data_IF_782276277750
#
_entry.id   IF_782276277750
#
_cell.length_a   1.000
_cell.length_b   1.000
_cell.length_c   1.000
_cell.angle_alpha   90.00
_cell.angle_beta   90.00
_cell.angle_gamma   90.00
#
_symmetry.space_group_name_H-M   'P 1'
#
loop_
_entity.id
_entity.type
_entity.pdbx_description
1 polymer ?
#
# COMPACT_ATOMS: atom_id res chain seq x y z
N UNK A 1 -5.72 11.00 -6.71
CA UNK A 1 -6.36 9.15 -6.89
C UNK A 1 -7.12 8.99 -5.92
N UNK A 2 -8.02 7.57 -6.22
CA UNK A 2 -8.80 6.76 -5.17
C UNK A 2 -8.43 6.79 -3.73
N UNK A 3 -6.77 6.40 -3.47
CA UNK A 3 -6.36 6.12 -2.53
C UNK A 3 -5.51 7.00 -1.97
N UNK A 4 -5.34 7.21 -0.36
CA UNK A 4 -4.39 8.25 0.08
C UNK A 4 -4.06 7.58 1.31
N UNK A 5 -2.80 8.19 2.16
CA UNK A 5 -2.23 7.99 3.11
C UNK A 5 -2.95 8.15 4.28
N UNK A 6 -3.13 7.09 5.44
CA UNK A 6 -3.65 7.59 6.73
C UNK A 6 -2.48 9.04 6.97
N UNK A 7 -1.11 8.28 7.29
CA UNK A 7 -0.76 9.15 7.79
C UNK A 7 -0.59 10.84 7.16
N UNK A 8 -0.69 11.05 6.05
CA UNK A 8 -1.11 12.18 4.99
C UNK A 8 -2.58 12.82 5.61
N UNK A 9 -3.44 12.16 5.64
CA UNK A 9 -4.72 12.21 6.35
C UNK A 9 -4.63 13.19 7.68
N UNK A 10 -4.01 12.45 8.47
CA UNK A 10 -3.86 12.56 10.35
C UNK A 10 -2.85 14.21 9.99
N UNK A 11 -1.77 14.32 9.26
CA UNK A 11 -1.16 15.66 9.00
C UNK A 11 -1.51 16.80 8.54
N UNK A 12 -2.14 16.47 7.65
CA UNK A 12 -3.24 17.54 7.19
C UNK A 12 -4.54 17.89 8.21
N UNK A 13 -4.92 17.03 8.98
CA UNK A 13 -6.04 17.45 10.06
C UNK A 13 -5.74 17.86 11.21
N UNK A 14 -4.15 17.85 11.13
CA UNK A 14 -3.54 18.47 12.43
C UNK A 14 -1.95 19.77 12.38
N UNK A 15 -2.84 20.37 10.77
CA UNK A 15 -1.93 21.04 10.48
C UNK A 15 -0.43 21.11 10.04
N UNK A 16 0.10 20.14 10.02
CA UNK A 16 1.31 19.75 9.88
C UNK A 16 1.17 20.25 8.50
N UNK A 17 2.89 20.83 8.24
CA UNK A 17 3.17 21.02 6.39
C UNK A 17 3.40 19.81 6.03
N UNK A 18 3.59 19.98 4.35
CA UNK A 18 4.20 18.59 3.50
C UNK A 18 5.09 18.17 4.17
N UNK A 19 6.69 18.69 4.94
CA UNK A 19 7.80 18.39 5.02
C UNK A 19 7.74 17.68 6.34
N UNK A 20 6.71 18.19 7.47
CA UNK A 20 6.25 17.71 8.56
C UNK A 20 5.70 16.17 8.19
N UNK A 21 4.85 16.07 7.51
CA UNK A 21 4.33 14.93 7.30
C UNK A 21 5.16 13.94 6.31
N UNK A 22 5.95 14.55 5.92
CA UNK A 22 6.81 13.37 4.86
C UNK A 22 8.03 13.25 6.34
N UNK A 23 8.41 13.53 7.26
CA UNK A 23 8.84 13.42 8.56
C UNK A 23 8.07 12.50 9.20
N UNK A 24 7.28 11.89 9.22
CA UNK A 24 6.43 11.04 9.80
C UNK A 24 6.61 9.84 8.71
N UNK A 25 7.23 9.92 7.79
CA UNK A 25 7.24 7.90 6.70
C UNK A 25 8.59 7.14 7.47
N UNK A 26 9.14 7.39 8.84
CA UNK A 26 9.93 6.86 9.32
C UNK A 26 9.63 5.35 10.32
N UNK A 27 10.96 4.81 10.32
CA UNK A 27 10.79 3.36 10.94
C UNK A 27 10.37 3.60 12.21
N UNK A 28 10.14 5.04 13.33
CA UNK A 28 9.56 4.75 14.46
C UNK A 28 8.03 5.05 14.37
N UNK A 29 7.73 5.66 13.34
CA UNK A 29 6.68 6.23 13.18
C UNK A 29 5.39 4.88 13.14
N UNK A 30 6.24 4.12 12.24
CA UNK A 30 5.72 2.81 11.73
C UNK A 30 5.47 1.85 12.87
N UNK A 31 6.76 1.89 13.72
CA UNK A 31 6.31 1.13 14.72
C UNK A 31 5.36 1.32 15.92
N UNK A 32 5.58 2.65 15.93
CA UNK A 32 4.61 3.43 17.05
C UNK A 32 2.75 2.98 16.38
N UNK A 33 3.16 3.30 14.82
CA UNK A 33 1.35 2.67 14.36
C UNK A 33 1.24 1.70 13.96
N UNK A 34 2.13 0.57 14.24
CA UNK A 34 1.81 -1.11 13.91
C UNK A 34 1.64 -1.35 12.86
N UNK A 35 2.43 -0.94 12.05
CA UNK A 35 2.46 -1.15 10.40
C UNK A 35 3.45 -2.41 10.47
N UNK A 36 4.10 -2.51 10.90
CA UNK A 36 5.10 -4.04 11.43
C UNK A 36 4.31 -5.10 11.18
N UNK A 37 3.20 -5.05 11.86
CA UNK A 37 2.25 -6.20 12.39
C UNK A 37 1.52 -7.04 11.85
N UNK A 38 0.44 -5.93 10.80
CA UNK A 38 -0.60 -5.57 9.81
C UNK A 38 -0.23 -6.85 8.99
N UNK A 39 0.91 -7.56 8.68
CA UNK A 39 0.61 -9.34 7.68
C UNK A 39 -0.08 -9.78 8.00
N UNK A 40 0.12 -10.75 9.29
CA UNK A 40 -0.43 -11.64 9.84
C UNK A 40 -1.73 -11.83 9.59
N UNK A 41 -2.27 -10.51 10.38
CA UNK A 41 -3.73 -10.02 10.02
C UNK A 41 -4.26 -10.29 8.82
N UNK A 42 -3.45 -9.26 7.79
CA UNK A 42 -4.35 -9.28 6.62
C UNK A 42 -4.20 -10.14 5.70
N UNK A 43 -3.43 -11.18 6.05
CA UNK A 43 -2.99 -13.03 5.26
C UNK A 43 -3.90 -13.72 5.75
N UNK A 44 -4.19 -13.75 6.95
CA UNK A 44 -5.37 -14.51 7.82
C UNK A 44 -6.69 -14.14 7.06
N UNK A 45 -7.11 -12.79 7.03
CA UNK A 45 -8.26 -12.17 6.46
C UNK A 45 -8.47 -12.31 5.04
N UNK A 46 -7.63 -12.91 4.39
CA UNK A 46 -7.34 -13.08 2.93
C UNK A 46 -7.83 -14.56 2.76
N UNK A 47 -7.42 -15.70 3.74
CA UNK A 47 -6.98 -16.66 3.88
C UNK A 47 -8.89 -17.37 4.06
N UNK A 48 -9.46 -16.68 5.35
CA UNK A 48 -10.43 -17.32 5.63
C UNK A 48 -11.55 -16.19 4.60
N UNK A 49 -11.41 -15.42 4.09
CA UNK A 49 -12.59 -15.34 3.96
C UNK A 49 -12.57 -15.68 2.39
N UNK A 50 -11.56 -15.82 1.39
CA UNK A 50 -11.62 -16.66 0.52
C UNK A 50 -12.01 -18.22 0.62
N UNK A 51 -11.80 -19.04 1.58
CA UNK A 51 -12.08 -20.31 1.78
C UNK A 51 -13.53 -20.26 2.53
N UNK A 52 -14.25 -19.29 3.35
CA UNK A 52 -15.49 -19.33 3.95
C UNK A 52 -16.74 -19.01 3.05
N UNK A 53 -16.09 -18.14 2.05
CA UNK A 53 -17.13 -17.46 1.03
C UNK A 53 -17.31 -17.85 -0.35
N UNK A 54 -16.10 -18.09 -1.00
CA UNK A 54 -15.77 -19.36 -1.86
C UNK A 54 -15.17 -20.51 -2.08
N UNK A 55 -15.15 -20.95 -1.10
CA UNK A 55 -14.88 -22.56 -0.89
C UNK A 55 -13.62 -22.87 -1.55
N UNK A 56 -12.44 -21.83 -1.47
CA UNK A 56 -10.89 -21.65 -2.23
C UNK A 56 -10.01 -21.11 -1.59
N UNK A 57 -9.17 -22.16 -0.86
CA UNK A 57 -8.43 -22.30 0.06
C UNK A 57 -6.63 -21.60 -0.85
N UNK A 58 -6.59 -20.32 -0.20
CA UNK A 58 -5.29 -19.96 -0.95
C UNK A 58 -3.98 -19.75 0.19
N UNK A 59 -3.85 -20.93 1.25
CA UNK A 59 -2.91 -20.97 2.03
C UNK A 59 -1.67 -21.54 1.00
N UNK A 60 -1.64 -22.35 0.07
CA UNK A 60 -0.33 -22.54 -0.79
C UNK A 60 0.11 -21.02 -1.44
N UNK A 61 -0.87 -20.70 -2.27
CA UNK A 61 -1.04 -19.62 -3.03
C UNK A 61 -0.22 -18.62 -2.53
N UNK A 62 -0.86 -17.77 -1.15
CA UNK A 62 -0.24 -16.81 -0.49
C UNK A 62 1.41 -17.15 -0.05
N UNK A 63 1.65 -18.54 0.74
CA UNK A 63 2.92 -18.71 1.10
C UNK A 63 3.66 -18.87 -0.45
N UNK A 64 3.58 -19.23 -1.55
CA UNK A 64 4.33 -18.98 -2.75
C UNK A 64 4.39 -17.23 -3.24
N UNK A 65 3.15 -17.12 -3.23
CA UNK A 65 3.70 -15.70 -3.68
C UNK A 65 4.15 -14.51 -3.01
N UNK A 66 4.07 -15.04 -1.52
CA UNK A 66 5.37 -14.18 -0.22
C UNK A 66 6.64 -14.46 -0.14
N UNK A 67 7.15 -15.77 -0.91
CA UNK A 67 8.68 -16.31 -1.05
C UNK A 67 8.77 -15.79 -2.31
N UNK A 68 8.08 -15.65 -3.23
CA UNK A 68 8.61 -14.61 -4.82
C UNK A 68 8.97 -13.37 -4.67
N UNK A 69 8.67 -12.83 -3.32
CA UNK A 69 8.50 -11.46 -3.12
C UNK A 69 7.38 -10.18 -3.54
N UNK A 70 7.21 -9.02 -3.53
CA UNK A 70 5.77 -7.75 -3.89
C UNK A 70 5.50 -8.92 -4.70
N UNK A 71 3.66 -9.02 -4.11
CA UNK A 71 2.65 -9.74 -5.55
C UNK A 71 1.92 -8.71 -5.99
N UNK A 72 1.54 -7.41 -5.17
CA UNK A 72 0.67 -6.40 -5.40
C UNK A 72 1.08 -5.24 -5.66
N UNK A 73 0.59 -4.52 -6.65
CA UNK A 73 0.67 -3.56 -7.32
C UNK A 73 0.52 -2.45 -6.24
N UNK A 74 -1.14 -2.42 -5.73
CA UNK A 74 -1.76 -1.96 -4.71
C UNK A 74 -2.46 -2.59 -4.02
N UNK A 75 -3.12 -2.26 -2.72
CA UNK A 75 -4.15 -2.88 -1.80
C UNK A 75 -4.97 -3.60 -2.70
N UNK A 76 -5.34 -3.42 -4.03
CA UNK A 76 -6.60 -4.03 -5.08
C UNK A 76 -6.08 -4.89 -6.11
N UNK A 77 -4.49 -4.35 -6.29
CA UNK A 77 -4.10 -4.47 -7.86
C UNK A 77 -3.27 -5.81 -8.02
N UNK A 78 -3.38 -6.96 -7.85
CA UNK A 78 -2.49 -7.98 -8.01
C UNK A 78 -1.38 -8.13 -9.20
N UNK A 79 -0.15 -8.56 -9.32
CA UNK A 79 0.21 -8.63 -10.13
C UNK A 79 0.33 -9.60 -11.10
N UNK A 80 0.06 -9.57 -12.03
CA UNK A 80 -0.53 -10.95 -13.04
C UNK A 80 -0.35 -12.27 -12.83
N UNK A 81 0.47 -12.48 -12.25
CA UNK A 81 0.85 -13.98 -11.74
C UNK A 81 0.46 -15.09 -10.74
N UNK A 82 -0.45 -13.87 -9.82
CA UNK A 82 -1.27 -13.85 -8.73
C UNK A 82 -2.95 -14.56 -9.57
N UNK A 83 -3.45 -13.55 -10.50
CA UNK A 83 -4.18 -13.23 -10.90
C UNK A 83 -4.07 -15.24 -12.00
N UNK A 84 -3.08 -15.66 -12.50
CA UNK A 84 -2.91 -16.96 -13.43
C UNK A 84 -2.97 -17.45 -12.26
N UNK A 85 -2.09 -17.62 -11.11
CA UNK A 85 -2.60 -18.85 -10.18
C UNK A 85 -3.43 -19.09 -9.44
N UNK A 86 -4.81 -18.05 -9.49
CA UNK A 86 -6.13 -17.58 -8.84
C UNK A 86 -6.99 -18.26 -10.25
N UNK A 87 -6.77 -18.09 -11.29
CA UNK A 87 -7.31 -18.86 -12.57
C UNK A 87 -6.65 -20.34 -12.40
N UNK A 88 -6.03 -20.96 -12.31
CA UNK A 88 -5.57 -22.22 -12.07
C UNK A 88 -6.62 -23.05 -10.66
N UNK A 89 -6.46 -22.26 -9.84
CA UNK A 89 -7.69 -22.85 -9.02
C UNK A 89 -8.89 -23.12 -8.85
N UNK A 90 -9.09 -21.67 -9.38
CA UNK A 90 -10.59 -21.92 -10.29
C UNK A 90 -11.15 -22.71 -11.28
N UNK A 91 -10.07 -23.28 -12.14
CA UNK A 91 -10.53 -24.69 -13.12
C UNK A 91 -10.75 -25.45 -12.42
N UNK A 92 -9.44 -25.82 -11.22
CA UNK A 92 -9.80 -27.11 -10.40
C UNK A 92 -10.92 -27.05 -9.50
N UNK A 93 -12.16 -25.84 -9.34
CA UNK A 93 -12.74 -26.08 -8.45
C UNK A 93 -13.97 -26.44 -8.86
N UNK A 94 -14.09 -26.49 -10.40
CA UNK A 94 -15.14 -26.63 -11.47
C UNK A 94 -14.61 -28.06 -12.18
N UNK A 95 -13.84 -28.98 -12.06
CA UNK A 95 -12.98 -29.81 -12.14
C UNK A 95 -12.39 -30.03 -14.05
N UNK A 96 -12.06 -28.62 -14.10
CA UNK A 96 -11.29 -28.43 -15.39
C UNK A 96 -9.35 -28.36 -15.06
N UNK A 97 -9.27 -29.26 -15.76
CA UNK A 97 -7.76 -28.90 -16.03
C UNK A 97 -6.95 -27.88 -16.62
N UNK A 98 -6.26 -27.14 -15.57
CA UNK A 98 -5.07 -25.92 -16.06
C UNK A 98 -4.19 -26.74 -16.96
N UNK A 99 -4.08 -25.86 -18.20
CA UNK A 99 -2.88 -26.17 -19.02
C UNK A 99 -1.29 -26.08 -18.29
N UNK A 100 -0.21 -26.87 -19.08
CA UNK A 100 0.88 -26.60 -18.54
C UNK A 100 1.69 -25.83 -19.03
N UNK A 101 1.05 -24.12 -19.14
CA UNK A 101 2.13 -23.29 -19.32
C UNK A 101 3.07 -22.27 -18.24
N UNK A 102 3.56 -21.98 -19.15
CA UNK A 102 5.03 -21.18 -18.56
C UNK A 102 4.52 -19.60 -18.68
N UNK A 103 3.87 -19.08 -17.26
CA UNK A 103 3.11 -17.84 -17.13
C UNK A 103 4.29 -17.10 -17.65
N UNK A 104 5.78 -16.82 -17.85
CA UNK A 104 6.84 -15.39 -18.18
C UNK A 104 6.43 -15.44 -19.83
N UNK A 105 6.31 -16.58 -20.35
CA UNK A 105 5.83 -16.26 -22.22
C UNK A 105 5.02 -15.97 -22.43
N UNK A 106 4.26 -15.48 -21.28
CA UNK A 106 2.59 -14.94 -21.60
C UNK A 106 2.17 -14.00 -21.10
N UNK A 107 2.97 -13.35 -20.30
CA UNK A 107 2.63 -12.69 -19.10
C UNK A 107 1.70 -11.38 -19.80
N UNK A 108 0.88 -10.75 -19.54
CA UNK A 108 0.34 -9.76 -19.80
C UNK A 108 0.26 -9.15 -18.48
N UNK A 109 0.72 -7.55 -18.62
CA UNK A 109 0.59 -6.99 -16.65
C UNK A 109 -0.23 -5.03 -17.12
N UNK A 110 -1.95 -6.31 -17.54
CA UNK A 110 -2.90 -4.82 -17.65
C UNK A 110 -3.46 -4.24 -16.30
N UNK A 111 -2.96 -4.62 -15.20
CA UNK A 111 -2.66 -4.09 -13.81
C UNK A 111 -1.98 -3.02 -13.43
N UNK A 112 -0.65 -3.55 -14.17
CA UNK A 112 0.71 -2.60 -13.91
C UNK A 112 0.39 -1.01 -14.73
N UNK A 113 -0.94 -1.09 -15.53
CA UNK A 113 -1.23 0.34 -16.17
C UNK A 113 -1.76 0.96 -15.56
N UNK A 114 -2.47 0.75 -14.21
CA UNK A 114 -3.03 1.80 -12.93
C UNK A 114 -1.87 2.51 -11.99
N UNK A 115 -2.11 2.97 -10.93
CA UNK A 115 -1.47 3.37 -9.97
C UNK A 115 -0.72 2.34 -9.22
N UNK A 116 0.57 2.07 -8.94
CA UNK A 116 1.10 1.27 -7.77
C UNK A 116 2.14 2.90 -6.91
N UNK A 117 1.88 1.66 -5.66
CA UNK A 117 2.07 2.17 -3.99
C UNK A 117 3.94 1.60 -3.83
N UNK A 118 4.32 2.16 -3.23
CA UNK A 118 6.17 1.53 -3.26
C UNK A 118 5.60 0.67 -1.90
N UNK A 119 6.07 -0.18 -1.61
CA UNK A 119 6.68 -0.30 0.17
C UNK A 119 7.46 0.37 1.01
N UNK A 120 7.61 1.03 1.71
CA UNK A 120 8.67 2.19 2.24
C UNK A 120 9.27 0.85 2.64
N UNK A 121 10.61 1.38 2.56
CA UNK A 121 12.13 0.90 3.21
C UNK A 121 12.32 0.15 4.39
N UNK A 122 11.44 0.86 5.54
CA UNK A 122 11.91 -0.12 6.76
C UNK A 122 10.59 -0.70 7.15
N UNK A 123 9.69 -1.00 5.91
CA UNK A 123 8.65 -2.25 5.82
C UNK A 123 9.30 -2.95 5.41
N UNK A 124 10.09 -2.51 3.81
CA UNK A 124 10.46 -3.39 3.12
C UNK A 124 11.50 -4.74 3.58
N UNK A 125 12.50 -3.73 4.54
CA UNK A 125 13.57 -4.11 5.34
C UNK A 125 13.00 -5.28 6.05
N UNK A 126 12.11 -5.41 6.80
CA UNK A 126 11.25 -6.19 7.35
C UNK A 126 10.65 -7.66 7.26
N UNK A 127 10.39 -7.19 5.79
CA UNK A 127 9.51 -8.28 5.27
C UNK A 127 10.88 -9.12 3.56
N UNK A 128 12.11 -8.78 3.29
CA UNK A 128 12.95 -8.83 2.86
C UNK A 128 12.26 -8.67 1.29
N UNK A 129 11.96 -7.60 0.99
CA UNK A 129 11.63 -6.79 -0.41
C UNK A 129 12.04 -5.84 -0.64
N UNK A 130 11.75 -5.38 -1.94
CA UNK A 130 12.69 -3.92 -1.97
C UNK A 130 11.33 -2.64 -1.61
N UNK A 131 12.13 -1.74 -0.84
CA UNK A 131 11.52 -0.36 -0.79
C UNK A 131 11.78 0.52 -1.64
N UNK A 132 10.71 1.46 -1.27
CA UNK A 132 10.84 3.31 -1.75
C UNK A 132 10.29 4.00 -1.66
N UNK A 133 9.72 5.34 -2.65
CA UNK A 133 8.94 5.59 -2.05
C UNK A 133 8.37 6.49 -3.49
N UNK A 134 8.44 5.95 -4.45
CA UNK A 134 8.23 6.39 -5.66
C UNK A 134 7.28 5.65 -6.21
N UNK A 135 5.93 7.11 -6.35
CA UNK A 135 4.30 6.07 -6.85
C UNK A 135 4.12 6.38 -7.99
N UNK A 136 3.66 5.16 -9.20
CA UNK A 136 3.57 5.39 -10.02
C UNK A 136 1.85 6.11 -10.37
N UNK A 137 1.61 7.15 -11.10
CA UNK A 137 0.27 6.71 -11.63
C UNK A 137 -0.20 6.29 -12.93
N UNK A 138 -1.47 6.27 -12.85
CA UNK A 138 -2.01 5.53 -13.91
C UNK A 138 -2.02 6.07 -15.29
N UNK A 139 -2.02 5.08 -15.97
CA UNK A 139 -1.25 5.47 -17.55
C UNK A 139 -2.07 4.58 -18.24
N UNK A 140 -3.18 4.63 -18.35
CA UNK A 140 -4.43 3.85 -19.53
C UNK A 140 -4.14 4.28 -21.00
N UNK A 141 -3.44 5.16 -21.32
CA UNK A 141 -3.41 5.76 -22.67
C UNK A 141 -2.02 5.11 -23.89
N UNK A 142 -2.39 4.82 -24.68
CA UNK A 142 -1.31 4.39 -25.87
C UNK A 142 -0.15 5.14 -25.47
N UNK A 143 1.00 4.98 -24.63
CA UNK A 143 2.04 5.31 -24.35
C UNK A 143 3.47 4.36 -24.71
N UNK A 144 4.71 4.91 -25.06
CA UNK A 144 6.00 4.64 -25.40
C UNK A 144 6.61 4.91 -23.59
N UNK A 145 5.98 5.34 -22.78
CA UNK A 145 6.61 5.30 -21.54
C UNK A 145 5.97 4.40 -20.05
N UNK A 146 6.21 4.33 -19.00
CA UNK A 146 5.19 3.48 -18.56
C UNK A 146 4.13 3.98 -17.52
N UNK A 147 4.62 5.61 -17.36
CA UNK A 147 3.53 6.63 -17.06
C UNK A 147 4.67 7.72 -16.05
N UNK A 148 4.21 8.74 -15.79
CA UNK A 148 4.44 9.05 -14.06
C UNK A 148 4.67 8.89 -13.08
N UNK A 149 5.25 9.22 -12.61
CA UNK A 149 5.76 9.10 -11.19
C UNK A 149 5.56 10.38 -10.02
N UNK A 150 5.66 9.81 -8.55
CA UNK A 150 5.61 10.91 -7.34
C UNK A 150 6.36 10.40 -6.71
N UNK A 151 7.54 11.59 -6.27
CA UNK A 151 7.96 10.97 -5.08
C UNK A 151 7.35 11.09 -3.66
N UNK A 152 7.63 10.70 -2.66
CA UNK A 152 6.71 11.02 -1.10
C UNK A 152 6.01 12.19 -0.98
N UNK A 153 6.69 13.40 -0.75
CA UNK A 153 6.56 14.74 -0.95
C UNK A 153 5.98 15.14 -1.72
N UNK A 154 5.69 14.64 -3.26
CA UNK A 154 4.63 14.97 -4.08
C UNK A 154 3.43 14.03 -4.01
N UNK A 155 3.47 13.16 -3.55
CA UNK A 155 2.19 12.46 -3.42
C UNK A 155 1.77 13.02 -2.20
N UNK A 156 2.50 13.40 -1.43
CA UNK A 156 1.56 14.27 0.43
C UNK A 156 0.96 15.26 -0.24
N UNK A 157 1.92 16.11 -0.79
CA UNK A 157 1.21 17.77 -1.27
C UNK A 157 0.02 17.32 -2.38
N UNK A 158 0.14 16.40 -3.48
CA UNK A 158 -1.02 15.91 -4.31
C UNK A 158 -2.46 15.47 -3.44
N UNK A 159 -2.07 14.82 -2.29
CA UNK A 159 -3.23 14.59 -0.85
C UNK A 159 -3.77 15.78 -0.87
N UNK A 160 -2.88 16.86 0.13
CA UNK A 160 -3.33 18.13 0.56
C UNK A 160 -4.17 18.89 -0.48
N UNK A 161 -3.65 18.85 -1.34
CA UNK A 161 -4.14 19.38 -2.30
C UNK A 161 -5.84 19.21 -3.01
N UNK A 162 -6.02 17.79 -2.71
CA UNK A 162 -7.26 17.33 -3.12
C UNK A 162 -8.11 17.61 -1.54
N UNK A 163 -7.57 17.13 -0.25
CA UNK A 163 -8.17 17.69 0.90
C UNK A 163 -8.58 19.05 0.91
N UNK A 164 -7.59 20.15 0.80
CA UNK A 164 -7.80 21.68 0.55
C UNK A 164 -9.47 21.74 -0.04
N UNK A 165 -9.63 20.96 -0.71
CA UNK A 165 -11.00 21.18 -1.84
C UNK A 165 -12.49 20.46 -1.22
N UNK A 166 -12.47 19.83 0.02
CA UNK A 166 -13.13 19.15 0.47
C UNK A 166 -13.22 19.66 2.09
N UNK A 167 -15.39 19.73 1.72
CA UNK A 167 -15.05 20.15 3.39
C UNK A 167 -14.64 19.11 4.62
N UNK A 168 -13.79 19.48 5.71
CA UNK A 168 -13.33 18.67 6.66
C UNK A 168 -14.23 17.84 7.40
N UNK A 169 -15.39 18.11 6.96
CA UNK A 169 -16.35 16.86 7.68
C UNK A 169 -16.30 15.35 7.00
N UNK A 170 -16.27 15.68 5.53
CA UNK A 170 -16.08 14.38 4.63
C UNK A 170 -14.81 13.89 4.14
N UNK A 171 -13.38 14.29 5.80
CA UNK A 171 -11.84 13.83 5.50
C UNK A 171 -11.60 13.03 6.52
N UNK A 172 -12.48 11.81 6.91
CA UNK A 172 -12.77 10.45 7.51
C UNK A 172 -12.41 9.42 7.51
N UNK A 173 -11.53 8.71 8.39
CA UNK A 173 -10.93 7.72 7.83
C UNK A 173 -11.25 7.00 9.81
N UNK A 174 -11.47 6.01 10.14
CA UNK A 174 -11.54 5.07 11.00
C UNK A 174 -10.36 4.70 11.59
N UNK A 175 -9.65 4.61 11.16
CA UNK A 175 -8.16 4.19 11.87
C UNK A 175 -7.46 6.10 12.27
N UNK A 176 -7.90 6.86 10.91
CA UNK A 176 -7.35 8.37 11.26
C UNK A 176 -8.24 9.08 12.27
N UNK A 177 -9.29 8.75 12.48
CA UNK A 177 -10.66 8.93 13.76
C UNK A 177 -9.90 8.18 14.75
N UNK A 178 -9.44 7.47 15.21
CA UNK A 178 -8.80 6.82 16.79
C UNK A 178 -7.77 7.25 16.77
N UNK A 179 -7.02 7.99 15.86
CA UNK A 179 -5.48 8.43 16.33
C UNK A 179 -5.92 9.93 16.93
N UNK A 180 -6.16 10.29 16.14
CA UNK A 180 -7.23 12.00 16.67
C UNK A 180 -7.62 11.96 17.68
N UNK A 181 -8.38 10.87 18.14
CA UNK A 181 -9.30 10.69 19.43
C UNK A 181 -8.60 10.24 20.76
N UNK A 182 -7.59 9.28 20.38
CA UNK A 182 -6.54 8.99 21.34
C UNK A 182 -5.62 10.04 21.42
N UNK A 183 -5.30 11.14 22.92
CA UNK A 183 -4.71 12.00 22.88
C UNK A 183 -3.03 11.24 22.90
N UNK A 184 -2.99 10.00 23.56
CA UNK A 184 -1.79 9.66 23.84
C UNK A 184 -0.88 9.51 22.03
N UNK A 185 -1.75 8.81 21.50
CA UNK A 185 -1.00 8.66 19.72
C UNK A 185 -0.96 10.42 19.26
N UNK A 186 -2.11 10.87 19.53
CA UNK A 186 -2.29 12.12 18.86
C UNK A 186 -0.47 13.04 19.21
N UNK A 187 -0.70 13.14 20.23
CA UNK A 187 0.59 13.58 21.05
C UNK A 187 2.11 12.99 20.40
N UNK A 188 2.24 11.87 20.17
CA UNK A 188 3.06 11.24 20.36
C UNK A 188 3.37 11.66 18.37
N UNK A 189 2.53 11.37 18.10
CA UNK A 189 3.03 11.90 16.22
C UNK A 189 2.87 13.10 16.30
N UNK A 190 2.37 14.41 16.78
CA UNK A 190 2.74 15.68 16.57
C UNK A 190 4.36 15.87 17.01
N UNK A 191 4.88 15.22 17.98
CA UNK A 191 6.18 15.58 18.19
C UNK A 191 6.94 14.05 17.48
N UNK A 192 6.90 13.02 17.25
CA UNK A 192 7.53 12.51 15.92
C UNK A 192 7.85 13.45 14.67
N UNK A 193 6.64 14.06 14.48
CA UNK A 193 6.84 14.82 13.37
C UNK A 193 7.66 16.46 13.43
N UNK A 194 7.56 16.67 14.28
CA UNK A 194 8.68 17.79 15.30
C UNK A 194 9.97 17.70 14.96
N UNK A 195 10.22 16.17 15.56
CA UNK A 195 11.42 15.82 16.45
C UNK A 195 12.01 15.08 15.21
N UNK A 196 11.53 14.31 13.93
CA UNK A 196 12.06 13.45 12.95
C UNK A 196 12.67 15.31 11.80
N UNK A 197 11.96 15.82 11.59
CA UNK A 197 11.82 16.97 11.06
C UNK A 197 12.92 18.13 11.25
N UNK A 198 13.29 18.29 12.52
CA UNK A 198 14.29 18.94 12.96
C UNK A 198 15.85 17.97 13.00
N UNK A 199 15.44 17.07 13.40
CA UNK A 199 16.82 16.01 12.88
C UNK A 199 17.48 15.58 11.06
N UNK A 200 16.14 16.45 10.46
CA UNK A 200 16.13 15.95 8.74
C UNK A 200 16.19 14.33 8.32
N UNK A 201 15.46 13.72 8.88
CA UNK A 201 15.01 12.97 9.28
C UNK A 201 13.75 12.63 7.99
N UNK A 202 13.47 13.08 7.01
CA UNK A 202 12.91 13.22 5.83
C UNK A 202 13.25 11.96 4.97
N UNK A 203 12.49 11.17 4.68
CA UNK A 203 12.76 10.21 3.59
C UNK A 203 13.52 11.01 1.96
N UNK A 204 13.96 10.42 1.69
CA UNK A 204 14.60 10.67 0.41
C UNK A 204 14.21 9.70 -0.61
N UNK A 205 14.12 10.10 -1.93
CA UNK A 205 14.44 9.29 -3.09
C UNK A 205 15.43 8.08 -3.04
#
# INVERSE_FOLDING_TARGET
GPYHSAIALFAYRKGLSVEMANALFNENVFDALGYFDMWNDASRELIDTTKERYGVDLSAELMNWSRRGVFMYSTVHPMSFVLFDLSKKLFETVGLQPRPVNFNYYAIHDLARSEIFPIYPPIAKRFGAQGGYMFKLQNHHISTTVGDFLTLPQYIASCYNIYSKHDPSQLSNPRVDAWLADEATSGLLMRLARENFVAGLTPTL
#
